data_IF_482771609581
#
_entry.id   IF_482771609581
#
_cell.length_a   1.000
_cell.length_b   1.000
_cell.length_c   1.000
_cell.angle_alpha   90.00
_cell.angle_beta   90.00
_cell.angle_gamma   90.00
#
_symmetry.space_group_name_H-M   'P 1'
#
loop_
_entity.id
_entity.type
_entity.pdbx_description
1 polymer ?
#
# COMPACT_ATOMS: atom_id res chain seq x y z
N UNK A 1 27.68 -8.52 10.05
CA UNK A 1 26.39 -8.00 9.79
C UNK A 1 24.98 -8.99 10.19
N UNK A 2 23.86 -8.20 10.50
CA UNK A 2 22.79 -9.06 10.30
C UNK A 2 22.22 -9.34 9.48
N UNK A 3 21.60 -10.72 9.18
CA UNK A 3 21.35 -11.20 8.01
C UNK A 3 19.85 -11.01 8.33
N UNK A 4 19.37 -10.46 7.73
CA UNK A 4 17.48 -10.37 7.52
C UNK A 4 17.44 -11.50 6.18
N UNK A 5 15.78 -12.01 6.72
CA UNK A 5 14.99 -13.04 5.45
C UNK A 5 13.90 -12.63 5.31
N UNK A 6 13.04 -11.29 6.27
CA UNK A 6 11.96 -11.23 5.90
C UNK A 6 12.17 -9.40 5.77
N UNK A 7 11.51 -8.84 5.17
CA UNK A 7 11.43 -7.26 4.78
C UNK A 7 9.93 -7.19 5.09
N UNK A 8 9.48 -6.19 5.88
CA UNK A 8 8.11 -5.48 6.05
C UNK A 8 7.74 -4.19 5.67
N UNK A 9 7.10 -3.58 4.30
CA UNK A 9 6.48 -2.02 4.18
C UNK A 9 5.50 -2.09 5.26
N UNK A 10 5.37 -0.72 5.49
CA UNK A 10 4.07 0.17 6.19
C UNK A 10 3.34 0.61 4.79
N UNK A 11 1.87 0.60 5.08
CA UNK A 11 1.39 1.54 3.70
C UNK A 11 1.71 3.13 4.03
N UNK A 12 1.42 3.43 2.45
CA UNK A 12 2.03 5.09 2.86
C UNK A 12 1.60 6.11 2.22
N UNK A 13 0.72 5.49 0.72
CA UNK A 13 0.57 6.32 -0.35
C UNK A 13 2.04 6.52 -1.09
N UNK A 14 1.67 7.94 -1.90
CA UNK A 14 2.99 8.23 -2.86
C UNK A 14 4.24 8.47 -2.28
N UNK A 15 4.23 8.42 -1.31
CA UNK A 15 5.12 8.31 -0.17
C UNK A 15 6.07 7.09 0.09
N UNK A 16 5.94 5.96 -0.83
CA UNK A 16 6.29 4.50 -0.94
C UNK A 16 7.50 4.76 -1.58
N UNK A 17 8.36 6.05 -2.14
CA UNK A 17 9.62 6.49 -3.14
C UNK A 17 10.87 6.22 -1.85
N UNK A 18 10.15 6.45 -0.94
CA UNK A 18 11.27 6.56 0.72
C UNK A 18 11.49 5.25 0.58
N UNK A 19 10.87 4.10 0.09
CA UNK A 19 11.41 2.66 0.39
C UNK A 19 12.32 2.38 -0.71
N UNK A 20 11.92 3.27 -1.86
CA UNK A 20 13.31 3.01 -3.21
C UNK A 20 14.42 3.63 -2.38
N UNK A 21 14.72 4.64 -1.81
CA UNK A 21 16.24 5.23 -1.32
C UNK A 21 16.56 4.03 -0.10
N UNK A 22 15.55 3.79 0.85
CA UNK A 22 15.92 2.70 1.90
C UNK A 22 16.81 1.26 1.03
N UNK A 23 16.10 0.82 0.59
CA UNK A 23 16.59 -0.34 -0.57
C UNK A 23 17.72 -0.24 -1.30
N UNK A 24 18.21 1.29 -1.81
CA UNK A 24 19.49 1.65 -1.97
C UNK A 24 20.18 1.27 -1.27
N UNK A 25 20.85 2.06 -0.21
CA UNK A 25 20.91 1.25 1.06
C UNK A 25 21.56 0.13 1.17
N UNK A 26 19.95 -0.66 1.25
CA UNK A 26 20.25 -1.79 1.67
C UNK A 26 20.93 -3.20 0.69
N UNK A 27 20.43 -2.83 -0.28
CA UNK A 27 21.54 -3.56 -1.72
C UNK A 27 22.86 -2.60 -1.52
N UNK A 28 23.28 -1.97 -1.71
CA UNK A 28 24.71 -1.49 -1.68
C UNK A 28 25.54 -1.70 -0.49
N UNK A 29 25.08 -1.99 0.61
CA UNK A 29 25.74 -2.77 2.11
C UNK A 29 25.48 -4.18 2.01
N UNK A 30 25.26 -5.07 0.94
CA UNK A 30 24.41 -6.23 0.64
C UNK A 30 23.78 -7.29 1.99
N UNK A 31 22.75 -5.94 2.48
CA UNK A 31 21.90 -6.55 3.43
C UNK A 31 20.28 -7.15 3.18
N UNK A 32 20.11 -7.56 1.47
CA UNK A 32 19.06 -8.04 0.87
C UNK A 32 19.22 -9.66 0.36
N UNK A 33 21.23 -10.26 1.05
CA UNK A 33 21.44 -11.18 0.66
C UNK A 33 20.49 -12.77 0.97
N UNK A 34 20.12 -12.66 1.84
CA UNK A 34 19.49 -13.75 2.94
C UNK A 34 18.42 -13.36 2.65
N UNK A 35 17.46 -12.65 1.80
CA UNK A 35 15.78 -12.26 2.09
C UNK A 35 15.60 -13.29 1.19
N UNK A 36 14.38 -13.77 2.03
CA UNK A 36 12.93 -15.17 1.41
C UNK A 36 11.86 -14.30 1.17
N UNK A 37 11.35 -13.54 2.15
CA UNK A 37 10.33 -13.29 2.13
C UNK A 37 10.12 -11.95 2.71
N UNK A 38 8.76 -11.36 1.74
CA UNK A 38 8.37 -9.47 1.94
C UNK A 38 7.04 -9.78 1.83
N UNK A 39 6.75 -8.43 2.97
CA UNK A 39 5.41 -8.25 3.40
C UNK A 39 5.03 -6.69 2.79
N UNK A 40 4.17 -6.53 2.52
CA UNK A 40 3.47 -5.30 2.87
C UNK A 40 1.95 -4.71 2.60
N UNK A 41 1.46 -3.45 2.93
CA UNK A 41 0.34 -3.04 3.44
C UNK A 41 0.10 -1.77 1.83
N UNK A 42 -0.71 -1.29 1.07
CA UNK A 42 -0.83 -0.31 -0.02
C UNK A 42 0.70 -0.33 -1.00
N UNK A 43 1.37 1.52 -0.40
CA UNK A 43 2.50 1.37 -1.15
C UNK A 43 3.18 0.28 -0.58
N UNK A 44 3.11 -0.15 0.78
CA UNK A 44 4.32 -1.03 0.76
C UNK A 44 4.31 -2.30 0.31
N UNK A 45 2.65 -2.62 -0.24
CA UNK A 45 2.51 -3.67 -0.85
C UNK A 45 3.45 -3.51 -2.33
N UNK A 46 3.09 -2.66 -2.93
CA UNK A 46 3.60 -2.37 -4.16
C UNK A 46 5.27 -2.61 -3.70
N UNK A 47 5.68 -1.98 -2.99
CA UNK A 47 7.27 -2.32 -2.67
C UNK A 47 7.27 -3.66 -3.04
N UNK A 48 6.86 -4.30 -2.30
CA UNK A 48 6.65 -5.81 -1.49
C UNK A 48 6.72 -6.44 -2.93
N UNK A 49 5.96 -6.47 -3.76
CA UNK A 49 5.73 -6.73 -4.85
C UNK A 49 6.88 -6.79 -6.09
N UNK A 50 7.53 -5.39 -6.02
CA UNK A 50 8.40 -5.41 -6.87
C UNK A 50 9.60 -6.05 -6.73
N UNK A 51 10.03 -5.95 -4.98
CA UNK A 51 11.05 -6.88 -4.65
C UNK A 51 10.86 -7.93 -4.53
N UNK A 52 9.60 -8.55 -4.15
CA UNK A 52 9.37 -10.22 -4.73
C UNK A 52 9.55 -10.61 -5.71
N UNK A 53 9.80 -10.09 -7.10
CA UNK A 53 9.92 -10.52 -8.35
C UNK A 53 11.82 -10.69 -8.29
N UNK A 54 12.19 -10.61 -7.12
CA UNK A 54 13.74 -10.73 -6.78
C UNK A 54 14.62 -9.97 -8.10
N UNK A 55 14.59 -8.48 -8.37
CA UNK A 55 15.43 -7.84 -9.42
C UNK A 55 16.82 -8.28 -8.84
N UNK A 56 17.38 -8.46 -9.98
CA UNK A 56 18.91 -8.38 -10.43
C UNK A 56 19.92 -7.34 -9.22
N UNK A 57 19.48 -6.15 -9.62
CA UNK A 57 20.08 -5.32 -9.13
C UNK A 57 18.90 -3.89 -8.32
N UNK A 58 19.53 -2.60 -8.11
CA UNK A 58 19.21 -1.86 -7.34
C UNK A 58 18.45 -1.04 -8.74
N UNK A 59 19.52 -0.71 -9.68
CA UNK A 59 19.28 0.04 -10.84
C UNK A 59 17.63 -0.56 -11.09
N UNK A 60 17.42 -2.27 -11.68
CA UNK A 60 16.34 -2.69 -11.95
C UNK A 60 14.68 -2.08 -10.99
N UNK A 61 15.15 -2.25 -9.69
CA UNK A 61 14.10 -2.13 -8.40
C UNK A 61 13.65 -0.19 -9.38
N UNK A 62 14.85 0.43 -9.14
CA UNK A 62 14.45 1.90 -9.33
C UNK A 62 13.57 2.06 -10.75
N UNK A 63 14.18 1.45 -11.78
CA UNK A 63 13.99 1.54 -13.36
C UNK A 63 11.82 1.35 -12.86
N UNK A 64 11.60 0.29 -12.56
CA UNK A 64 10.55 -0.53 -11.79
C UNK A 64 9.89 0.83 -11.42
N UNK A 65 10.01 0.96 -10.54
CA UNK A 65 9.33 2.05 -9.58
C UNK A 65 9.23 3.51 -10.40
N UNK A 66 10.34 4.07 -10.98
CA UNK A 66 10.06 5.50 -11.92
C UNK A 66 9.37 5.15 -12.91
N UNK A 67 8.82 3.68 -13.57
CA UNK A 67 7.56 3.44 -14.64
C UNK A 67 6.72 3.92 -14.08
N UNK A 68 6.31 3.72 -12.97
CA UNK A 68 4.76 4.48 -12.44
C UNK A 68 4.54 5.82 -12.51
N UNK A 69 3.39 6.04 -13.15
CA UNK A 69 3.28 7.60 -13.43
C UNK A 69 1.80 7.74 -12.18
N UNK A 70 2.79 8.61 -11.07
CA UNK A 70 1.54 8.47 -10.10
C UNK A 70 0.40 9.24 -10.16
N UNK A 71 0.58 10.04 -11.26
CA UNK A 71 -0.41 11.31 -11.89
C UNK A 71 -1.65 10.77 -12.28
N UNK A 72 -1.32 9.70 -12.63
CA UNK A 72 -2.70 8.62 -13.64
C UNK A 72 -2.63 7.63 -13.19
N UNK A 73 -2.33 7.57 -11.56
CA UNK A 73 -2.65 6.48 -10.45
C UNK A 73 -4.62 6.56 -9.79
N UNK A 74 -4.80 7.81 -9.76
CA UNK A 74 -6.16 7.77 -9.92
C UNK A 74 -6.96 8.72 -10.92
N UNK A 75 -7.90 8.00 -11.59
CA UNK A 75 -8.01 8.19 -12.89
C UNK A 75 -9.82 8.03 -13.24
N UNK A 76 -10.02 8.64 -14.08
CA UNK A 76 -11.25 9.01 -14.25
C UNK A 76 -12.21 7.51 -14.76
N UNK A 77 -11.45 6.55 -15.06
CA UNK A 77 -10.93 5.73 -16.12
C UNK A 77 -11.95 5.31 -17.31
N UNK A 78 -11.11 5.02 -18.47
CA UNK A 78 -11.56 4.81 -19.39
C UNK A 78 -13.58 4.56 -19.99
N UNK A 79 -14.52 5.08 -20.13
CA UNK A 79 -15.33 4.25 -21.12
C UNK A 79 -15.17 2.89 -21.22
N UNK A 80 -16.15 1.59 -20.52
CA UNK A 80 -16.47 0.37 -21.25
C UNK A 80 -17.60 0.88 -22.23
N UNK A 81 -16.97 0.50 -23.72
CA UNK A 81 -18.02 0.27 -24.25
C UNK A 81 -19.09 -0.50 -24.36
N UNK A 82 -18.95 -1.33 -23.28
CA UNK A 82 -19.85 -2.22 -22.98
C UNK A 82 -21.42 -2.30 -22.52
N UNK A 83 -21.60 -0.96 -21.82
CA UNK A 83 -22.50 -0.44 -21.06
C UNK A 83 -23.85 -0.45 -21.61
N UNK A 84 -23.87 -0.23 -23.11
CA UNK A 84 -25.01 0.36 -24.33
C UNK A 84 -25.79 -0.86 -24.27
N UNK A 85 -25.79 -2.00 -24.26
CA UNK A 85 -26.30 -3.40 -24.78
C UNK A 85 -27.24 -4.36 -23.99
N UNK A 86 -27.08 -3.76 -22.39
CA UNK A 86 -27.67 -4.53 -21.27
C UNK A 86 -29.52 -3.77 -20.97
N UNK A 87 -29.60 -3.15 -21.14
CA UNK A 87 -30.91 -1.98 -20.50
C UNK A 87 -32.10 -2.19 -21.66
N UNK A 88 -32.69 -3.53 -22.06
CA UNK A 88 -33.87 -3.65 -22.10
C UNK A 88 -34.18 -4.95 -21.35
N UNK A 89 -35.02 -4.68 -20.02
CA UNK A 89 -35.69 -5.44 -19.24
C UNK A 89 -35.65 -5.67 -18.30
N UNK A 90 -36.24 -4.76 -17.09
CA UNK A 90 -37.00 -5.17 -16.22
C UNK A 90 -37.42 -3.77 -15.64
N UNK A 91 -38.98 -4.29 -15.73
CA UNK A 91 -39.78 -2.81 -14.78
C UNK A 91 -39.56 -3.65 -13.71
N UNK A 92 -39.13 -3.20 -12.52
CA UNK A 92 -39.18 -3.81 -11.18
C UNK A 92 -38.84 -2.23 -10.21
N UNK A 93 -39.20 -1.77 -9.35
CA UNK A 93 -39.18 -0.59 -8.93
C UNK A 93 -37.70 -0.04 -8.55
N UNK A 94 -37.13 0.24 -9.26
CA UNK A 94 -36.15 0.85 -9.18
C UNK A 94 -36.05 2.28 -9.53
N UNK A 95 -36.90 3.16 -10.28
CA UNK A 95 -37.39 4.20 -10.66
C UNK A 95 -37.48 5.29 -9.82
N UNK A 96 -37.80 5.27 -8.53
CA UNK A 96 -37.44 6.16 -7.90
C UNK A 96 -36.36 6.57 -7.28
N UNK A 97 -34.97 5.76 -6.69
CA UNK A 97 -34.12 6.33 -6.43
C UNK A 97 -33.20 7.02 -7.86
N UNK A 98 -33.24 6.71 -9.11
CA UNK A 98 -32.88 7.03 -10.16
C UNK A 98 -33.50 8.41 -10.08
N UNK A 99 -35.21 8.74 -10.09
CA UNK A 99 -35.26 9.76 -10.16
C UNK A 99 -35.19 11.09 -9.10
N UNK A 100 -35.12 10.44 -7.83
CA UNK A 100 -34.52 11.28 -7.33
C UNK A 100 -33.41 11.63 -7.35
N UNK A 101 -31.93 10.92 -7.83
CA UNK A 101 -30.76 11.18 -8.01
C UNK A 101 -30.45 12.31 -8.80
N UNK A 102 -31.41 12.26 -10.19
CA UNK A 102 -31.82 12.72 -10.94
C UNK A 102 -32.49 14.30 -10.92
N UNK A 103 -33.25 14.55 -9.99
CA UNK A 103 -33.56 15.80 -9.14
C UNK A 103 -32.55 16.51 -7.95
N UNK A 104 -31.82 15.90 -7.21
CA UNK A 104 -30.99 15.79 -7.01
C UNK A 104 -30.13 16.53 -7.45
N UNK A 105 -29.61 16.26 -8.67
CA UNK A 105 -28.46 16.56 -9.69
C UNK A 105 -29.13 17.78 -10.48
N UNK A 106 -30.01 17.97 -10.69
CA UNK A 106 -30.93 19.54 -11.36
C UNK A 106 -30.71 20.70 -10.44
N UNK A 107 -30.35 20.25 -9.56
CA UNK A 107 -30.14 21.16 -7.90
C UNK A 107 -28.98 21.63 -7.51
N UNK A 108 -28.22 20.46 -7.83
CA UNK A 108 -26.68 20.62 -7.56
C UNK A 108 -26.01 20.96 -8.98
N UNK A 109 -26.54 21.62 -10.39
CA UNK A 109 -25.89 22.19 -10.96
C UNK A 109 -25.83 23.56 -10.99
N UNK A 110 -26.60 24.29 -9.87
CA UNK A 110 -26.90 25.71 -9.26
C UNK A 110 -25.84 26.07 -8.72
N UNK A 111 -24.67 25.05 -7.82
CA UNK A 111 -24.01 25.17 -6.68
C UNK A 111 -22.73 24.81 -7.37
N UNK A 112 -22.42 24.43 -8.35
CA UNK A 112 -20.79 24.40 -8.66
C UNK A 112 -20.13 23.29 -8.47
N UNK A 113 -20.98 22.09 -8.04
CA UNK A 113 -20.35 20.60 -7.62
C UNK A 113 -20.63 19.68 -8.34
N UNK A 114 -21.22 19.40 -9.90
CA UNK A 114 -20.66 18.62 -10.86
C UNK A 114 -19.92 19.19 -11.75
N UNK A 115 -18.65 18.79 -11.14
CA UNK A 115 -17.72 18.61 -12.89
C UNK A 115 -17.68 17.01 -13.33
N UNK A 116 -18.30 15.83 -12.20
CA UNK A 116 -17.91 14.94 -12.44
C UNK A 116 -18.94 13.56 -11.91
N UNK A 117 -19.95 13.80 -13.04
CA UNK A 117 -20.97 12.87 -12.66
C UNK A 117 -20.82 11.61 -12.37
N UNK A 118 -19.70 10.89 -13.46
CA UNK A 118 -19.18 9.75 -13.06
C UNK A 118 -18.68 9.67 -11.94
N UNK A 119 -18.08 10.12 -11.38
CA UNK A 119 -17.16 10.35 -10.24
C UNK A 119 -18.41 9.74 -9.07
N UNK A 120 -19.24 10.76 -9.50
CA UNK A 120 -20.33 10.63 -7.90
C UNK A 120 -21.12 9.25 -8.43
N UNK A 121 -21.70 8.72 -9.33
CA UNK A 121 -22.24 7.27 -10.07
C UNK A 121 -21.30 6.43 -8.96
N UNK A 122 -20.01 6.06 -9.72
CA UNK A 122 -18.80 5.44 -8.77
C UNK A 122 -18.77 5.25 -7.36
N UNK A 123 -18.83 6.38 -6.67
CA UNK A 123 -19.08 6.87 -5.40
C UNK A 123 -19.78 5.71 -4.75
N UNK A 124 -20.86 5.47 -5.62
CA UNK A 124 -22.28 5.37 -4.84
C UNK A 124 -22.64 3.80 -5.22
N UNK A 125 -21.93 3.07 -6.86
CA UNK A 125 -21.95 1.75 -7.04
C UNK A 125 -20.59 1.32 -6.84
N UNK A 126 -19.82 1.99 -7.19
CA UNK A 126 -18.30 1.31 -6.99
C UNK A 126 -17.70 1.36 -5.68
N UNK A 127 -18.40 2.23 -5.13
CA UNK A 127 -17.52 2.67 -3.62
C UNK A 127 -16.38 3.41 -3.39
N UNK A 128 -16.25 4.28 -4.73
CA UNK A 128 -15.12 4.40 -4.77
C UNK A 128 -14.67 5.93 -5.81
N UNK A 129 -14.34 7.12 -5.80
CA UNK A 129 -14.12 8.25 -6.53
C UNK A 129 -13.41 7.85 -7.73
N UNK A 130 -12.71 7.21 -7.68
CA UNK A 130 -11.17 7.15 -8.91
C UNK A 130 -11.41 5.83 -8.96
N UNK A 131 -11.03 5.68 -10.14
CA UNK A 131 -10.69 3.92 -10.96
C UNK A 131 -9.20 3.86 -10.59
N UNK A 132 -8.72 2.48 -10.65
CA UNK A 132 -7.65 1.89 -10.21
C UNK A 132 -6.88 1.34 -11.28
N UNK A 133 -7.81 1.17 -12.76
CA UNK A 133 -7.26 0.23 -13.54
C UNK A 133 -6.10 0.72 -14.45
N UNK A 134 -5.99 1.80 -14.42
CA UNK A 134 -4.24 2.21 -15.00
C UNK A 134 -3.45 1.52 -14.39
N UNK A 135 -3.12 1.82 -12.65
CA UNK A 135 -2.07 1.42 -11.67
C UNK A 135 -2.71 -0.56 -12.11
N UNK A 136 -3.27 -1.22 -11.99
CA UNK A 136 -4.12 -2.62 -12.30
C UNK A 136 -3.15 -3.01 -13.33
N UNK A 137 -3.25 -1.48 -14.49
CA UNK A 137 -2.94 -2.98 -15.86
C UNK A 137 -0.91 -2.39 -15.79
N UNK A 138 -0.45 -1.75 -15.35
CA UNK A 138 0.75 -1.35 -15.08
C UNK A 138 1.16 -2.28 -13.95
N UNK A 139 0.46 -2.73 -13.29
CA UNK A 139 1.02 -4.32 -12.21
C UNK A 139 0.97 -5.16 -12.99
N UNK A 140 0.16 -5.54 -13.67
CA UNK A 140 -0.15 -6.93 -14.86
C UNK A 140 1.44 -6.35 -15.85
N UNK A 141 1.22 -5.58 -16.24
CA UNK A 141 3.20 -5.49 -17.24
C UNK A 141 3.80 -5.45 -16.47
N UNK A 142 4.03 -5.19 -15.11
CA UNK A 142 5.16 -5.25 -14.16
C UNK A 142 5.30 -6.88 -14.47
N UNK A 143 4.76 -7.60 -13.58
CA UNK A 143 4.75 -9.06 -13.27
C UNK A 143 4.89 -9.74 -14.08
N UNK A 144 4.24 -9.46 -15.79
CA UNK A 144 4.07 -10.62 -16.74
C UNK A 144 5.77 -10.49 -17.40
N UNK A 145 6.35 -9.63 -17.17
CA UNK A 145 7.36 -8.84 -17.65
C UNK A 145 8.42 -9.79 -16.66
N UNK A 146 8.69 -10.55 -16.27
CA UNK A 146 8.98 -11.23 -15.40
C UNK A 146 9.16 -12.62 -14.81
N UNK A 147 7.98 -13.19 -16.13
CA UNK A 147 7.84 -14.63 -16.44
C UNK A 147 8.49 -14.82 -17.67
N UNK A 148 8.79 -16.61 -18.18
CA UNK A 148 8.93 -16.97 -19.21
C UNK A 148 8.16 -17.05 -20.18
N UNK A 149 6.71 -17.63 -19.59
CA UNK A 149 4.93 -17.92 -19.79
C UNK A 149 4.36 -16.63 -20.54
N UNK A 150 3.65 -16.53 -21.48
CA UNK A 150 2.58 -15.94 -21.73
C UNK A 150 1.69 -16.17 -21.59
N UNK A 151 1.32 -15.95 -19.65
CA UNK A 151 -0.36 -15.87 -19.29
C UNK A 151 -0.65 -14.19 -18.86
N UNK A 152 -2.23 -14.48 -19.28
CA UNK A 152 -2.73 -13.20 -19.04
C UNK A 152 -2.81 -12.62 -17.75
N UNK A 153 -2.61 -13.17 -16.49
CA UNK A 153 -2.56 -12.67 -15.17
C UNK A 153 -2.00 -14.08 -14.10
N UNK A 154 -0.96 -13.77 -13.09
CA UNK A 154 -0.43 -14.55 -12.67
C UNK A 154 -0.41 -14.65 -10.83
N UNK A 155 -0.65 -15.56 -10.45
CA UNK A 155 -1.27 -15.99 -9.23
C UNK A 155 -0.37 -15.99 -8.21
N UNK A 156 -0.53 -16.20 -6.91
CA UNK A 156 1.00 -16.50 -5.97
C UNK A 156 1.45 -17.93 -6.25
N UNK A 157 0.33 -18.96 -6.73
CA UNK A 157 1.07 -20.11 -6.81
C UNK A 157 1.94 -19.95 -8.31
N UNK A 158 2.04 -19.39 -9.30
CA UNK A 158 2.72 -19.07 -9.88
C UNK A 158 4.00 -18.33 -9.51
N UNK A 159 3.82 -17.25 -9.03
CA UNK A 159 5.40 -16.83 -7.81
C UNK A 159 5.62 -17.37 -6.90
N UNK A 160 5.26 -19.00 -6.39
CA UNK A 160 5.89 -20.37 -5.87
C UNK A 160 6.20 -20.88 -6.53
N UNK A 161 6.82 -20.67 -8.33
CA UNK A 161 6.91 -21.91 -9.37
C UNK A 161 8.27 -20.84 -9.71
N UNK A 162 9.45 -21.38 -9.61
CA UNK A 162 10.55 -21.02 -10.30
C UNK A 162 10.84 -21.22 -11.67
N UNK A 163 10.08 -22.73 -12.13
CA UNK A 163 10.21 -23.27 -13.41
C UNK A 163 9.42 -22.13 -14.73
N UNK A 164 8.60 -21.36 -14.42
CA UNK A 164 7.79 -20.31 -14.85
C UNK A 164 8.73 -18.93 -14.92
N UNK A 165 9.53 -18.78 -14.03
CA UNK A 165 10.25 -17.54 -14.07
C UNK A 165 11.30 -16.93 -15.09
N UNK A 166 11.58 -15.88 -15.27
CA UNK A 166 12.41 -15.62 -16.68
C UNK A 166 14.10 -15.75 -15.78
N UNK A 167 14.60 -16.77 -16.11
CA UNK A 167 16.36 -17.07 -15.90
C UNK A 167 16.11 -17.61 -15.33
N UNK A 168 15.09 -18.30 -14.92
CA UNK A 168 14.90 -19.49 -13.43
C UNK A 168 15.14 -19.29 -12.34
N UNK A 169 15.11 -17.89 -11.96
CA UNK A 169 15.42 -17.15 -10.54
C UNK A 169 14.37 -17.17 -9.59
N UNK A 170 14.16 -17.57 -8.42
CA UNK A 170 12.96 -18.01 -7.56
C UNK A 170 12.93 -16.47 -7.37
N UNK A 171 12.03 -16.22 -7.09
CA UNK A 171 11.12 -15.06 -6.64
C UNK A 171 10.97 -14.97 -4.79
N UNK A 172 10.86 -14.13 -4.20
CA UNK A 172 10.74 -14.17 -2.70
C UNK A 172 8.97 -14.48 -2.71
N UNK A 173 9.04 -14.56 -1.47
CA UNK A 173 7.59 -15.34 -1.05
C UNK A 173 6.97 -13.79 -0.51
N UNK A 174 5.80 -13.70 -1.44
CA UNK A 174 5.12 -12.36 -1.04
C UNK A 174 3.67 -12.59 -0.24
N UNK A 175 3.53 -11.72 0.96
CA UNK A 175 2.77 -11.17 1.61
C UNK A 175 2.03 -10.04 1.19
N UNK A 176 0.52 -9.68 1.11
CA UNK A 176 -0.28 -8.66 0.83
C UNK A 176 -1.00 -8.36 2.06
N UNK A 177 -1.31 -7.47 2.52
CA UNK A 177 -2.74 -6.91 3.53
C UNK A 177 -3.72 -6.47 2.88
N UNK A 178 -4.87 -6.93 3.05
CA UNK A 178 -6.35 -6.43 2.55
C UNK A 178 -7.66 -6.30 4.01
N UNK A 179 -8.42 -5.50 3.72
CA UNK A 179 -9.59 -5.09 4.46
C UNK A 179 -10.72 -5.97 4.18
N UNK A 180 -10.96 -7.16 4.78
CA UNK A 180 -12.42 -7.67 4.28
C UNK A 180 -13.27 -6.69 5.32
N UNK A 181 -14.17 -5.44 4.28
CA UNK A 181 -15.16 -4.70 5.25
C UNK A 181 -16.00 -5.54 5.56
N UNK A 182 -16.31 -6.96 4.91
CA UNK A 182 -17.89 -7.64 4.73
C UNK A 182 -17.80 -8.66 6.07
N UNK A 183 -16.42 -8.86 6.49
CA UNK A 183 -16.24 -9.67 8.35
C UNK A 183 -15.40 -8.73 9.01
N UNK A 184 -14.96 -7.51 8.45
CA UNK A 184 -14.48 -6.51 9.68
C UNK A 184 -13.25 -7.25 10.27
N UNK A 185 -12.28 -7.52 9.49
CA UNK A 185 -10.87 -8.38 9.30
C UNK A 185 -9.89 -7.56 8.48
N UNK A 186 -8.69 -8.31 8.79
CA UNK A 186 -7.83 -7.87 8.03
C UNK A 186 -7.37 -9.46 7.35
N UNK A 187 -7.26 -9.67 6.50
CA UNK A 187 -6.86 -10.74 5.48
C UNK A 187 -5.39 -10.83 5.05
N UNK A 188 -4.25 -11.89 5.11
CA UNK A 188 -3.31 -11.76 4.49
C UNK A 188 -3.72 -13.02 3.13
N UNK A 189 -3.14 -12.29 2.17
CA UNK A 189 -2.94 -12.64 0.46
C UNK A 189 -1.51 -13.34 0.27
N UNK A 190 -1.05 -14.58 0.26
CA UNK A 190 0.22 -14.91 0.17
C UNK A 190 0.07 -16.61 -0.79
N UNK A 191 0.74 -17.23 -1.09
CA UNK A 191 1.00 -18.61 -1.73
C UNK A 191 0.03 -19.59 -0.85
N UNK A 192 0.61 -19.31 0.98
CA UNK A 192 0.03 -20.17 1.64
C UNK A 192 -1.39 -20.00 1.65
N UNK A 193 -2.40 -18.52 1.76
CA UNK A 193 -3.41 -18.34 2.03
C UNK A 193 -4.87 -18.26 1.09
N UNK A 194 -3.84 -18.05 -0.41
CA UNK A 194 -4.96 -17.61 -1.37
C UNK A 194 -4.10 -17.74 -2.81
N UNK A 195 -3.26 -19.43 -3.24
CA UNK A 195 -2.53 -19.46 -4.04
C UNK A 195 -3.33 -19.45 -5.01
N UNK A 196 -4.04 -19.62 -5.82
CA UNK A 196 -4.92 -19.46 -6.97
C UNK A 196 -5.36 -17.50 -7.18
N UNK A 197 -5.27 -16.99 -5.85
CA UNK A 197 -5.66 -15.52 -6.15
C UNK A 197 -4.69 -14.64 -7.36
N UNK A 198 -5.06 -13.89 -8.35
CA UNK A 198 -4.14 -12.97 -9.25
C UNK A 198 -3.69 -12.16 -7.46
N UNK A 199 -1.59 -12.33 -8.46
CA UNK A 199 -0.99 -10.73 -7.36
C UNK A 199 -1.17 -9.38 -7.35
N UNK A 200 -1.39 -9.56 -8.82
CA UNK A 200 -2.01 -7.59 -9.77
C UNK A 200 -3.05 -7.59 -8.59
N UNK A 201 -4.47 -8.28 -8.28
CA UNK A 201 -5.88 -7.80 -7.78
C UNK A 201 -5.14 -7.66 -6.45
N UNK A 202 -4.58 -8.71 -5.35
CA UNK A 202 -4.24 -8.80 -3.85
C UNK A 202 -3.32 -7.38 -3.64
N UNK A 203 -2.56 -6.71 -4.46
CA UNK A 203 -1.88 -5.32 -4.61
C UNK A 203 -2.60 -4.53 -4.37
N UNK A 204 -3.86 -4.38 -5.81
CA UNK A 204 -4.97 -3.49 -5.89
C UNK A 204 -5.74 -3.34 -4.90
N UNK A 205 -5.85 -3.97 -4.29
CA UNK A 205 -7.20 -4.46 -3.08
C UNK A 205 -6.31 -4.03 -1.92
N UNK A 206 -4.85 -4.03 -1.69
CA UNK A 206 -3.86 -3.56 -0.73
C UNK A 206 -3.97 -1.75 -0.60
N UNK A 207 -4.32 -1.22 -1.61
CA UNK A 207 -3.86 0.65 -2.23
C UNK A 207 -5.69 0.49 -2.37
N UNK A 208 -6.22 0.21 -2.21
CA UNK A 208 -8.14 0.89 -2.35
C UNK A 208 -8.46 1.61 -1.04
N UNK A 209 -8.25 2.30 -1.28
CA UNK A 209 -8.30 3.60 0.03
C UNK A 209 -9.70 3.79 -0.11
N UNK A 210 -10.58 3.32 0.97
CA UNK A 210 -11.73 3.75 1.34
C UNK A 210 -12.10 5.07 0.72
N UNK A 211 -13.52 5.02 0.32
CA UNK A 211 -14.24 6.23 -0.60
C UNK A 211 -12.85 6.70 -2.06
N UNK A 212 -11.91 6.48 -1.72
CA UNK A 212 -11.37 7.10 -3.08
C UNK A 212 -10.74 5.87 -4.12
N UNK A 213 -10.48 5.28 -4.02
CA UNK A 213 -10.75 4.03 -5.11
C UNK A 213 -11.97 3.36 -4.71
N UNK A 214 -12.04 2.43 -5.66
CA UNK A 214 -12.98 1.62 -5.87
C UNK A 214 -12.91 0.50 -4.97
N UNK A 215 -13.64 -0.43 -3.96
CA UNK A 215 -14.00 -1.18 -3.41
C UNK A 215 -13.77 -2.82 -4.11
N UNK A 216 -13.07 -3.62 -3.57
CA UNK A 216 -12.61 -4.78 -4.83
C UNK A 216 -13.21 -6.09 -4.20
N UNK A 217 -14.12 -6.63 -4.72
CA UNK A 217 -15.05 -7.59 -4.77
C UNK A 217 -13.74 -8.83 -5.16
N UNK A 218 -13.94 -9.60 -4.21
CA UNK A 218 -13.18 -11.04 -3.68
C UNK A 218 -13.52 -12.16 -3.36
N UNK A 219 -13.81 -13.07 -3.02
CA UNK A 219 -14.55 -14.46 -2.73
C UNK A 219 -13.14 -15.13 -1.72
N UNK A 220 -13.07 -14.98 -0.75
CA UNK A 220 -11.49 -15.01 0.10
C UNK A 220 -12.07 -16.98 0.15
N UNK A 221 -10.97 -17.96 0.21
CA UNK A 221 -11.16 -19.39 0.11
C UNK A 221 -11.98 -19.58 1.79
N UNK A 222 -12.79 -20.58 1.13
CA UNK A 222 -13.68 -21.17 2.33
C UNK A 222 -15.07 -20.55 2.76
N UNK A 223 -15.13 -19.23 2.11
CA UNK A 223 -16.30 -18.02 2.41
C UNK A 223 -17.27 -19.03 0.99
N UNK A 224 -18.65 -18.72 1.63
CA UNK A 224 -19.74 -19.26 0.56
C UNK A 224 -19.92 -17.33 0.15
N UNK A 225 -19.90 -16.65 -0.02
CA UNK A 225 -19.87 -15.17 -1.20
C UNK A 225 -19.02 -14.30 -1.06
N UNK A 226 -18.90 -13.60 -2.33
CA UNK A 226 -17.56 -12.72 -2.51
C UNK A 226 -17.80 -11.70 -1.27
N UNK A 227 -16.31 -11.11 -0.95
CA UNK A 227 -16.39 -9.96 0.75
C UNK A 227 -15.88 -8.94 -0.39
N UNK A 228 -15.97 -7.67 0.14
CA UNK A 228 -16.08 -6.38 -0.11
C UNK A 228 -14.74 -5.99 0.86
N UNK A 229 -13.51 -5.48 -0.29
CA UNK A 229 -12.51 -5.50 0.08
C UNK A 229 -11.83 -4.18 0.01
N UNK A 230 -11.08 -3.40 1.17
CA UNK A 230 -10.39 -2.19 0.95
C UNK A 230 -8.88 -2.05 0.97
N UNK A 231 -8.43 -1.08 1.61
CA UNK A 231 -6.75 -0.45 1.54
C UNK A 231 -6.90 -1.64 2.81
N UNK A 232 -5.43 -2.53 2.96
CA UNK A 232 -5.00 -3.02 4.28
C UNK A 232 -4.95 -2.11 5.58
N UNK A 233 -4.46 -0.99 5.11
CA UNK A 233 -4.27 0.29 6.03
C UNK A 233 -4.99 0.49 7.17
N UNK A 234 -6.48 -0.06 6.55
CA UNK A 234 -7.69 0.35 7.73
C UNK A 234 -7.31 -0.62 8.81
N UNK A 235 -6.88 -1.63 8.64
CA UNK A 235 -7.10 -2.68 10.07
C UNK A 235 -5.40 -2.54 10.27
N UNK A 236 -4.93 -2.83 9.26
CA UNK A 236 -3.28 -3.70 9.08
C UNK A 236 -2.32 -2.86 8.64
N UNK A 237 -1.89 -1.73 8.94
CA UNK A 237 -1.28 -0.43 8.19
C UNK A 237 0.32 -1.39 7.99
N UNK A 238 0.92 -1.68 9.11
CA UNK A 238 1.98 -2.49 8.91
C UNK A 238 2.19 -3.69 10.05
N UNK A 239 2.60 -4.63 8.40
CA UNK A 239 2.04 -5.78 9.21
C UNK A 239 3.02 -6.34 9.62
N UNK A 240 4.24 -5.96 10.54
CA UNK A 240 5.85 -6.60 10.98
C UNK A 240 5.39 -7.61 11.77
N UNK A 241 4.47 -8.02 12.46
CA UNK A 241 4.63 -9.34 13.19
C UNK A 241 3.64 -10.61 12.24
N UNK A 242 3.91 -10.50 11.29
CA UNK A 242 3.81 -11.88 10.05
C UNK A 242 4.37 -12.66 10.06
N UNK A 243 5.66 -12.18 10.34
CA UNK A 243 6.56 -13.29 10.48
C UNK A 243 7.09 -13.86 12.07
N UNK A 244 6.44 -13.19 13.02
CA UNK A 244 6.67 -13.44 14.10
C UNK A 244 6.17 -14.74 14.54
N UNK A 245 6.22 -15.79 14.28
CA UNK A 245 5.69 -17.55 14.19
C UNK A 245 7.11 -18.41 14.30
N UNK A 246 7.08 -19.29 14.79
CA UNK A 246 7.77 -20.27 14.61
C UNK A 246 7.99 -21.18 13.21
N UNK A 247 7.10 -20.88 12.25
CA UNK A 247 7.25 -21.82 10.94
C UNK A 247 8.28 -20.61 10.26
N UNK A 248 8.73 -19.84 10.40
CA UNK A 248 9.59 -19.15 9.90
C UNK A 248 11.22 -18.51 10.47
N UNK A 249 10.80 -18.88 11.70
CA UNK A 249 12.00 -18.89 12.79
C UNK A 249 12.25 -19.24 13.59
N UNK A 250 13.36 -20.24 13.55
CA UNK A 250 13.48 -21.64 15.08
C UNK A 250 13.52 -20.81 15.98
N UNK A 251 13.85 -19.62 16.57
CA UNK A 251 13.96 -19.00 18.10
C UNK A 251 14.07 -17.52 17.87
N UNK A 252 12.27 -17.01 18.10
CA UNK A 252 12.02 -16.20 18.36
C UNK A 252 12.49 -15.60 19.37
N UNK A 253 13.04 -13.98 19.59
CA UNK A 253 13.25 -13.79 20.16
C UNK A 253 12.31 -12.24 20.89
N UNK A 254 11.72 -12.99 22.51
CA UNK A 254 10.19 -12.30 23.53
C UNK A 254 9.25 -12.70 21.96
N UNK A 255 9.21 -13.64 21.66
CA UNK A 255 8.07 -13.35 20.87
C UNK A 255 8.33 -12.64 19.23
N UNK A 256 9.09 -12.17 19.24
CA UNK A 256 9.48 -11.51 17.86
C UNK A 256 10.40 -12.18 16.91
N UNK A 257 10.55 -12.11 15.39
CA UNK A 257 11.51 -12.76 14.78
C UNK A 257 12.53 -11.66 14.20
N UNK A 258 13.94 -12.30 15.00
CA UNK A 258 14.64 -11.81 14.75
C UNK A 258 15.61 -11.02 13.39
N UNK A 259 15.21 -12.34 12.45
CA UNK A 259 15.44 -11.80 11.03
C UNK A 259 14.37 -11.19 10.13
N UNK A 260 13.70 -10.64 10.71
CA UNK A 260 12.52 -9.43 10.55
C UNK A 260 13.21 -8.17 10.54
N UNK A 261 13.35 -7.13 9.83
CA UNK A 261 13.41 -5.84 9.07
C UNK A 261 12.02 -5.45 8.62
N UNK A 262 11.50 -3.87 9.62
CA UNK A 262 10.66 -3.30 9.13
C UNK A 262 10.69 -1.98 8.30
N UNK A 263 10.09 -1.60 7.36
CA UNK A 263 10.27 -0.05 7.12
C UNK A 263 9.09 0.73 7.18
N UNK A 264 9.59 1.64 7.90
CA UNK A 264 7.86 2.78 8.55
C UNK A 264 8.16 4.48 8.13
N UNK A 265 7.15 4.38 7.03
CA UNK A 265 7.03 5.61 7.38
C UNK A 265 6.16 6.38 8.22
N UNK A 266 6.72 7.56 8.70
CA UNK A 266 5.67 8.24 9.73
C UNK A 266 5.75 9.70 9.26
N UNK A 267 5.02 10.14 9.73
CA UNK A 267 4.64 12.20 9.33
C UNK A 267 5.53 12.64 10.67
N UNK A 268 6.63 13.41 10.46
CA UNK A 268 7.27 14.25 11.30
C UNK A 268 5.70 14.80 11.85
N UNK A 269 6.16 15.34 13.23
CA UNK A 269 5.11 15.74 13.91
C UNK A 269 5.38 17.41 13.57
N UNK A 270 6.44 17.69 13.51
CA UNK A 270 6.87 19.31 12.91
C UNK A 270 6.36 19.95 11.80
N UNK A 271 5.96 19.00 10.68
CA UNK A 271 4.91 18.83 9.44
C UNK A 271 3.68 18.64 9.46
N UNK A 272 3.04 19.02 10.40
CA UNK A 272 1.81 18.69 10.37
C UNK A 272 0.90 20.13 10.44
N UNK A 273 1.05 20.42 9.30
CA UNK A 273 0.11 22.06 9.28
C UNK A 273 -1.20 21.82 8.93
N UNK A 274 -2.05 22.53 9.14
CA UNK A 274 -3.58 22.90 9.45
C UNK A 274 -3.64 22.90 7.63
N UNK A 275 -4.79 21.66 7.37
CA UNK A 275 -4.83 22.37 6.19
C UNK A 275 -6.69 22.11 6.20
N UNK A 276 -7.05 23.03 5.46
CA UNK A 276 -8.13 23.44 5.05
C UNK A 276 -9.29 22.39 4.46
N UNK A 277 -10.23 21.66 4.72
CA UNK A 277 -11.18 20.61 4.47
C UNK A 277 -12.45 21.18 3.55
N UNK A 278 -12.02 21.47 2.17
CA UNK A 278 -12.66 21.80 1.03
C UNK A 278 -14.25 21.21 0.53
N UNK A 279 -13.58 19.60 0.38
CA UNK A 279 -14.85 19.01 -0.73
C UNK A 279 -14.55 17.69 0.24
N UNK A 280 -15.66 17.33 -0.32
CA UNK A 280 -15.51 15.36 -0.24
C UNK A 280 -14.52 14.23 -0.35
N UNK A 281 -13.91 14.93 -1.20
CA UNK A 281 -12.29 14.05 -1.52
C UNK A 281 -11.05 14.59 -0.41
N UNK A 282 -11.59 15.40 0.32
CA UNK A 282 -10.32 16.62 1.30
C UNK A 282 -10.68 15.81 2.39
N UNK A 283 -11.95 15.59 2.86
CA UNK A 283 -12.38 14.99 4.22
C UNK A 283 -11.99 13.92 4.53
N UNK A 284 -12.59 12.72 2.95
CA UNK A 284 -12.62 11.10 3.15
C UNK A 284 -10.96 11.00 2.95
N UNK A 285 -9.70 11.83 2.30
CA UNK A 285 -8.42 11.77 2.58
C UNK A 285 -7.90 11.64 3.98
N UNK A 286 -8.18 12.85 5.02
CA UNK A 286 -8.00 13.54 6.05
C UNK A 286 -8.99 12.39 6.93
N UNK A 287 -9.81 11.89 6.83
CA UNK A 287 -10.57 10.98 7.77
C UNK A 287 -9.57 9.62 7.98
N UNK A 288 -9.46 9.03 6.72
CA UNK A 288 -8.06 7.68 6.47
C UNK A 288 -7.24 7.91 7.11
N UNK A 289 -6.42 9.66 6.39
CA UNK A 289 -4.97 9.41 6.79
C UNK A 289 -5.09 9.58 8.78
N UNK A 290 -6.02 10.05 9.45
CA UNK A 290 -6.23 9.82 10.92
C UNK A 290 -6.75 8.97 11.63
N UNK A 291 -7.36 7.93 10.81
CA UNK A 291 -7.39 6.11 11.36
C UNK A 291 -5.51 5.85 11.03
N UNK A 292 -5.01 6.03 9.57
CA UNK A 292 -3.76 5.33 10.21
C UNK A 292 -2.55 6.31 11.03
N UNK A 293 -2.75 7.28 11.25
CA UNK A 293 -2.40 7.97 12.51
C UNK A 293 -2.18 7.45 13.35
N UNK A 294 -3.61 7.27 14.02
CA UNK A 294 -3.89 6.41 15.13
C UNK A 294 -3.36 4.91 15.34
N UNK A 295 -3.38 4.34 14.39
CA UNK A 295 -2.33 2.98 14.29
C UNK A 295 -1.03 2.86 14.28
N UNK A 296 -0.55 4.39 13.55
CA UNK A 296 1.49 5.12 13.61
C UNK A 296 1.64 5.36 14.81
N UNK A 297 0.77 5.96 15.83
CA UNK A 297 1.16 6.01 17.14
C UNK A 297 1.46 4.86 18.22
N UNK A 298 0.23 3.98 17.90
CA UNK A 298 0.74 2.60 18.42
C UNK A 298 1.65 1.89 18.45
N UNK A 299 2.61 2.35 16.97
CA UNK A 299 3.74 1.53 16.98
C UNK A 299 4.98 2.62 17.49
N UNK A 300 4.65 4.05 17.47
CA UNK A 300 5.40 4.69 17.64
C UNK A 300 5.79 4.76 18.90
N UNK A 301 4.90 4.73 19.87
CA UNK A 301 4.85 4.09 21.29
C UNK A 301 5.39 3.00 21.93
N UNK A 302 5.05 1.65 21.69
CA UNK A 302 5.34 0.32 21.32
C UNK A 302 7.56 0.73 21.59
N UNK A 303 7.78 0.00 22.76
CA UNK A 303 9.42 -0.30 22.94
C UNK A 303 9.44 -1.76 22.29
N UNK A 304 8.32 -2.29 21.56
CA UNK A 304 8.75 -3.49 21.46
C UNK A 304 9.59 -4.23 19.72
N UNK A 305 9.07 -2.38 18.70
CA UNK A 305 10.04 -3.00 17.88
C UNK A 305 10.89 -2.18 17.26
N UNK A 306 11.68 -1.03 18.01
CA UNK A 306 12.47 -0.22 18.04
C UNK A 306 13.32 -0.74 17.37
N UNK A 307 14.10 -1.96 17.80
CA UNK A 307 15.52 -2.96 17.36
C UNK A 307 15.08 -3.39 15.91
N UNK A 308 14.41 -3.39 15.31
CA UNK A 308 13.55 -4.01 13.48
C UNK A 308 13.47 -3.10 13.04
N UNK A 309 13.10 -2.22 13.08
CA UNK A 309 11.79 -1.14 12.40
C UNK A 309 13.11 0.35 11.95
N UNK A 310 13.55 0.44 10.71
CA UNK A 310 13.72 1.70 9.74
C UNK A 310 12.61 2.76 9.95
N UNK A 311 12.88 3.49 10.99
CA UNK A 311 11.58 5.14 10.62
C UNK A 311 11.72 5.81 9.95
N UNK A 312 11.54 6.10 8.90
CA UNK A 312 11.50 6.85 7.64
C UNK A 312 10.48 8.33 7.43
N UNK A 313 11.30 9.52 7.54
CA UNK A 313 10.30 10.55 7.75
C UNK A 313 9.63 10.77 6.04
N UNK A 314 8.33 10.94 6.02
CA UNK A 314 7.84 11.44 4.92
C UNK A 314 7.96 12.87 4.28
N UNK A 315 8.78 13.94 4.88
CA UNK A 315 9.30 14.39 4.64
C UNK A 315 7.81 16.04 4.65
N UNK A 316 7.09 16.07 5.40
CA UNK A 316 5.64 16.43 5.00
C UNK A 316 5.00 16.03 3.95
N UNK A 317 5.20 15.63 3.07
CA UNK A 317 4.66 15.35 1.64
C UNK A 317 3.03 14.54 2.41
N UNK A 318 2.28 15.19 1.90
CA UNK A 318 1.05 13.99 1.86
C UNK A 318 0.68 12.85 1.02
N UNK A 319 0.19 12.13 1.71
CA UNK A 319 -0.05 10.31 1.12
C UNK A 319 -0.92 10.13 -0.21
N UNK A 320 -1.38 11.38 -0.27
CA UNK A 320 -2.27 11.72 -1.51
C UNK A 320 -2.10 12.55 -2.23
N UNK A 321 -0.81 13.22 -2.21
CA UNK A 321 -0.13 14.14 -3.31
C UNK A 321 0.24 13.23 -4.57
N UNK A 322 -0.28 12.73 -5.70
CA UNK A 322 -0.27 11.84 -6.95
C UNK A 322 0.47 13.31 -7.69
N UNK A 323 0.26 14.64 -7.27
CA UNK A 323 1.41 15.40 -8.83
C UNK A 323 2.76 14.95 -8.33
N UNK A 324 3.40 14.07 -8.67
CA UNK A 324 4.88 13.64 -8.34
C UNK A 324 5.11 12.71 -9.62
N UNK A 325 6.43 12.74 -9.95
CA UNK A 325 7.38 12.48 -11.02
C UNK A 325 9.31 11.90 -10.32
N UNK A 326 9.80 11.17 -11.21
CA UNK A 326 10.95 11.12 -10.98
C UNK A 326 11.38 12.29 -11.63
N UNK A 327 12.89 12.75 -10.88
CA UNK A 327 12.90 13.93 -11.38
C UNK A 327 12.36 15.37 -10.39
N UNK A 328 11.16 15.25 -9.89
CA UNK A 328 10.78 16.46 -8.92
C UNK A 328 11.79 16.10 -7.97
N UNK A 329 12.03 17.45 -6.96
CA UNK A 329 11.76 17.90 -5.71
C UNK A 329 11.35 16.93 -5.06
N UNK A 330 10.65 16.67 -4.77
CA UNK A 330 9.43 15.92 -3.80
C UNK A 330 10.07 14.67 -3.82
N UNK A 331 10.38 13.92 -5.21
CA UNK A 331 10.59 13.00 -5.55
C UNK A 331 11.90 12.53 -4.75
N UNK A 332 12.88 13.58 -4.83
CA UNK A 332 13.87 13.35 -4.31
C UNK A 332 13.82 13.56 -3.22
N UNK A 333 13.23 14.51 -2.48
CA UNK A 333 13.38 14.42 -1.06
C UNK A 333 12.76 13.08 -0.04
N UNK A 334 12.26 12.44 -0.84
CA UNK A 334 11.43 11.24 -0.28
C UNK A 334 12.45 9.93 -0.69
N UNK A 335 13.09 10.15 -1.59
CA UNK A 335 14.26 9.30 -2.41
C UNK A 335 15.43 9.23 -0.77
N UNK A 336 15.87 10.62 -0.54
CA UNK A 336 16.83 10.92 0.15
C UNK A 336 16.44 10.77 1.43
N UNK A 337 15.35 11.19 2.23
CA UNK A 337 14.75 10.53 3.22
C UNK A 337 14.55 9.54 3.91
N UNK A 338 14.48 8.43 3.02
CA UNK A 338 14.21 6.74 2.67
C UNK A 338 16.07 5.90 2.70
N UNK A 339 16.88 6.73 2.43
CA UNK A 339 18.03 6.37 2.80
C UNK A 339 18.95 7.02 3.30
N UNK A 340 18.70 7.81 3.86
CA UNK A 340 19.58 8.07 5.53
C UNK A 340 18.91 7.84 6.52
N UNK A 341 17.18 7.16 6.14
CA UNK A 341 16.87 6.50 7.50
C UNK A 341 17.60 5.10 7.42
N UNK A 342 17.84 4.53 6.36
CA UNK A 342 18.37 3.32 6.31
C UNK A 342 20.11 3.34 7.43
N UNK A 343 20.86 4.45 6.65
CA UNK A 343 22.64 4.58 7.18
C UNK A 343 21.94 4.85 8.19
N UNK A 344 21.62 5.53 8.94
CA UNK A 344 21.18 5.93 10.22
C UNK A 344 21.00 4.40 10.87
N UNK A 345 20.35 3.73 10.78
CA UNK A 345 20.47 2.77 11.50
C UNK A 345 20.80 1.98 11.16
N UNK A 346 21.58 1.68 10.63
CA UNK A 346 23.04 0.82 10.60
C UNK A 346 24.18 1.38 11.37
N UNK A 347 24.19 2.57 11.01
CA UNK A 347 25.25 3.24 11.30
C UNK A 347 25.64 3.35 13.04
N UNK A 348 24.75 4.20 13.30
CA UNK A 348 24.24 4.15 14.69
C UNK A 348 23.27 3.64 16.35
N UNK A 349 22.66 3.19 15.15
CA UNK A 349 20.95 2.74 15.99
C UNK A 349 20.24 3.40 17.17
N UNK A 350 20.95 4.93 16.47
CA UNK A 350 20.34 6.26 16.91
C UNK A 350 18.93 6.47 16.07
N UNK A 351 18.39 5.91 15.13
CA UNK A 351 16.88 6.68 14.46
C UNK A 351 16.05 6.71 15.38
N UNK A 352 15.89 5.80 16.13
CA UNK A 352 14.36 5.78 17.50
C UNK A 352 14.92 6.74 18.41
N UNK A 353 16.03 6.96 18.79
CA UNK A 353 16.44 7.96 19.52
C UNK A 353 16.14 9.66 19.43
N UNK A 354 16.58 9.55 18.29
CA UNK A 354 16.31 11.15 17.42
C UNK A 354 14.92 11.03 17.04
N UNK A 355 14.11 10.24 16.76
CA UNK A 355 12.65 10.35 16.99
C UNK A 355 11.50 10.99 17.68
N UNK A 356 12.08 9.95 18.94
CA UNK A 356 11.33 9.96 20.21
C UNK A 356 12.30 11.65 20.78
N UNK A 357 13.13 12.55 20.90
CA UNK A 357 13.47 13.25 21.13
C UNK A 357 12.73 14.79 20.33
N UNK A 358 12.30 14.04 18.69
CA UNK A 358 11.57 15.14 18.17
C UNK A 358 9.88 14.95 18.67
N UNK A 359 9.75 13.60 18.79
CA UNK A 359 7.99 13.59 19.42
C UNK A 359 7.60 14.19 21.09
N UNK A 360 9.10 13.92 21.96
CA UNK A 360 8.92 14.39 23.50
C UNK A 360 8.94 16.15 23.46
N UNK A 361 9.85 16.68 22.48
CA UNK A 361 9.86 18.32 22.07
C UNK A 361 8.60 18.81 21.71
N UNK A 362 7.52 18.28 20.93
CA UNK A 362 6.55 18.83 20.45
C UNK A 362 5.58 18.54 20.89
N UNK A 363 5.17 17.21 21.99
CA UNK A 363 3.72 16.83 22.74
C UNK A 363 4.05 17.35 23.93
N UNK A 364 4.98 17.17 24.71
CA UNK A 364 5.50 17.21 26.00
C UNK A 364 5.43 16.27 26.59
N UNK A 365 5.82 14.83 26.04
CA UNK A 365 5.28 13.62 26.49
C UNK A 365 6.77 13.43 26.98
N UNK A 366 6.77 13.38 28.36
CA UNK A 366 7.32 12.59 29.40
C UNK A 366 7.02 11.45 29.35
N UNK A 367 7.92 10.49 29.10
CA UNK A 367 7.92 8.52 28.35
C UNK A 367 7.03 8.28 29.79
N UNK A 368 6.47 7.27 29.83
CA UNK A 368 6.00 6.36 31.02
C UNK A 368 7.88 6.09 31.79
N UNK A 369 7.92 6.82 32.52
CA UNK A 369 8.91 6.43 33.49
C UNK A 369 7.69 5.36 34.38
N UNK A 370 8.71 4.04 34.53
CA UNK A 370 8.08 2.87 34.95
C UNK A 370 6.70 3.04 35.87
#
# INVERSE_FOLDING_TARGET
>A
MPSYKNLVFKGGGVRGIAYVGALKYLYENGLTRSLERVAGTSAGAITALVLALNPESFSEIKRIADSLDYRKVPSEGEKSEQGEQGAKGSQGEGGSALARAAQLWQKSQSLGIVKNLQCTLRLVQDKGWYSSDYFYNWLREVIASRFSVDKKTFTFADFADPSIHKGGRPFFDLYITGTDISNRTSRLFSAETTPGMEVALAVRISMSIPLFFEAVPYQYPGTERPQVYADGGVMLNYPLSVFDDQKYCRRLDRGMNPETLGLFLYSSPDATEYKEVKGMVDYISALFESLLLVQERLVLYGEKNKGRTIFISDEGIPSTDFDLAPGDEKYAKLFDSGYRAAAEFFDHNANWDLMLNRLQKRFGWKGAQD
#
